data_IF_338821450733
#
_entry.id   IF_338821450733
#
_cell.length_a   1.000
_cell.length_b   1.000
_cell.length_c   1.000
_cell.angle_alpha   90.00
_cell.angle_beta   90.00
_cell.angle_gamma   90.00
#
_symmetry.space_group_name_H-M   'P 1'
#
loop_
_entity.id
_entity.type
_entity.pdbx_description
1 polymer ?
#
# COMPACT_ATOMS: atom_id res chain seq x y z
N UNK A 1 -8.97 -6.58 13.25
CA UNK A 1 -9.51 -5.93 12.01
C UNK A 1 -11.04 -5.03 12.80
N UNK A 2 -11.34 -4.02 12.09
CA UNK A 2 -12.21 -3.31 12.30
C UNK A 2 -13.34 -4.03 12.12
N UNK A 3 -14.59 -3.90 13.30
CA UNK A 3 -15.98 -5.00 13.15
C UNK A 3 -16.53 -4.04 11.58
N UNK A 4 -17.73 -4.77 10.90
CA UNK A 4 -18.55 -4.40 9.61
C UNK A 4 -18.88 -3.53 9.57
N UNK A 5 -19.47 -3.34 10.54
CA UNK A 5 -20.56 -1.79 10.83
C UNK A 5 -19.55 -0.38 10.97
N UNK A 6 -18.53 -0.62 11.25
CA UNK A 6 -17.44 0.10 11.59
C UNK A 6 -17.23 0.63 9.91
N UNK A 7 -17.24 0.24 9.27
CA UNK A 7 -17.20 0.35 7.98
C UNK A 7 -18.18 1.06 6.99
N UNK A 8 -19.37 1.09 7.84
CA UNK A 8 -20.33 1.41 7.44
C UNK A 8 -20.04 3.23 7.61
N UNK A 9 -19.55 3.79 8.77
CA UNK A 9 -19.78 4.73 9.32
C UNK A 9 -18.53 5.77 8.92
N UNK A 10 -17.10 4.85 8.26
CA UNK A 10 -15.82 5.51 8.14
C UNK A 10 -15.70 5.81 6.38
N UNK A 11 -14.91 6.47 6.08
CA UNK A 11 -14.85 6.54 4.33
C UNK A 11 -13.17 6.06 4.45
N UNK A 12 -13.32 4.37 5.02
CA UNK A 12 -12.28 3.73 5.00
C UNK A 12 -10.94 3.92 6.29
N UNK A 13 -10.74 2.99 6.92
CA UNK A 13 -9.71 3.10 7.67
C UNK A 13 -8.37 2.28 7.20
N UNK A 14 -7.41 3.17 8.08
CA UNK A 14 -5.61 2.90 7.62
C UNK A 14 -5.78 1.83 8.60
N UNK A 15 -5.23 0.37 8.34
CA UNK A 15 -4.50 -0.89 8.42
C UNK A 15 -3.11 -0.48 9.06
N UNK A 16 -2.72 -0.88 10.38
CA UNK A 16 -3.55 -1.91 11.04
C UNK A 16 -4.31 -1.17 11.92
N UNK A 17 -5.97 -1.64 12.34
CA UNK A 17 -6.85 -1.42 13.02
C UNK A 17 -7.02 -2.52 14.06
N UNK A 18 -6.43 -2.31 15.12
CA UNK A 18 -6.25 -2.84 16.85
C UNK A 18 -7.12 -2.13 17.83
N UNK A 19 -7.66 -3.07 18.37
CA UNK A 19 -9.37 -2.21 18.88
C UNK A 19 -10.27 -1.56 18.52
N UNK A 20 -10.79 -1.49 17.11
CA UNK A 20 -11.01 0.10 16.36
C UNK A 20 -10.51 0.94 16.14
N UNK A 21 -9.63 1.19 16.68
CA UNK A 21 -8.37 2.17 16.37
C UNK A 21 -7.79 2.14 15.06
N UNK A 22 -7.85 2.90 13.94
CA UNK A 22 -7.00 2.94 13.09
C UNK A 22 -5.29 3.31 13.52
N UNK A 23 -4.47 2.80 13.05
CA UNK A 23 -2.91 3.36 12.50
C UNK A 23 -2.92 4.64 11.64
N UNK A 24 -2.84 5.74 12.50
CA UNK A 24 -3.02 6.94 11.40
C UNK A 24 -1.81 7.16 10.18
N UNK A 25 -0.40 6.75 11.38
CA UNK A 25 0.90 6.21 10.83
C UNK A 25 1.71 5.38 11.38
N UNK A 26 2.20 4.58 10.64
CA UNK A 26 2.39 3.05 11.12
C UNK A 26 4.09 3.41 11.23
N UNK A 27 4.68 2.24 12.59
CA UNK A 27 6.08 2.72 13.08
C UNK A 27 6.27 4.01 13.89
N UNK A 28 5.49 4.43 13.88
CA UNK A 28 5.49 5.94 14.93
C UNK A 28 4.93 5.77 16.16
N UNK A 29 5.96 6.11 17.16
CA UNK A 29 5.17 6.59 18.92
C UNK A 29 3.45 7.09 18.96
N UNK A 30 2.74 6.62 19.89
CA UNK A 30 1.62 7.48 19.60
C UNK A 30 0.63 7.13 18.59
N UNK A 31 1.26 6.91 17.38
CA UNK A 31 0.32 6.52 16.03
C UNK A 31 -0.42 5.32 16.00
N UNK A 32 0.93 4.51 15.89
CA UNK A 32 1.02 2.85 16.03
C UNK A 32 1.11 1.94 17.16
N UNK A 33 0.04 0.93 17.32
CA UNK A 33 -0.17 0.47 19.03
C UNK A 33 1.14 -0.40 19.13
N UNK A 34 1.32 -0.77 18.17
CA UNK A 34 2.78 -1.71 18.23
C UNK A 34 4.29 -0.90 18.65
N UNK A 35 3.88 0.40 18.78
CA UNK A 35 5.39 1.32 18.83
C UNK A 35 5.16 1.16 20.50
N UNK A 36 5.99 0.78 21.25
CA UNK A 36 6.39 1.28 22.80
C UNK A 36 7.01 2.68 22.89
N UNK A 37 6.23 3.02 23.82
CA UNK A 37 6.68 4.14 24.67
C UNK A 37 8.33 4.37 24.78
N UNK A 38 8.26 5.63 24.64
CA UNK A 38 10.17 5.92 24.76
C UNK A 38 10.75 5.25 23.28
N UNK A 39 10.15 5.09 22.00
CA UNK A 39 10.43 4.40 20.97
C UNK A 39 10.97 5.21 20.22
N UNK A 40 9.65 6.04 19.85
CA UNK A 40 9.63 7.15 18.74
C UNK A 40 9.51 6.96 17.45
N UNK A 41 10.20 5.95 16.96
CA UNK A 41 10.10 5.48 15.65
C UNK A 41 10.74 4.10 15.77
N UNK A 42 10.16 2.65 15.42
CA UNK A 42 10.35 1.43 15.49
C UNK A 42 9.67 0.07 14.03
N UNK A 43 11.10 0.30 13.14
CA UNK A 43 10.80 -0.94 12.74
C UNK A 43 10.55 -2.08 13.17
N UNK A 44 9.67 -2.88 13.99
CA UNK A 44 9.24 -3.88 14.90
C UNK A 44 9.32 -5.21 13.60
N UNK A 45 9.60 -5.18 12.17
CA UNK A 45 10.04 -6.55 11.32
C UNK A 45 11.36 -6.73 11.18
N UNK A 46 11.83 -6.09 12.01
CA UNK A 46 13.47 -6.29 12.14
C UNK A 46 13.48 -6.68 13.51
N UNK A 47 14.60 -7.63 14.32
CA UNK A 47 15.07 -7.59 15.45
C UNK A 47 15.49 -6.42 16.35
N UNK A 48 16.61 -5.24 15.07
CA UNK A 48 17.13 -3.88 15.45
C UNK A 48 16.20 -2.76 15.68
N UNK A 49 14.94 -3.03 15.39
CA UNK A 49 13.98 -1.99 14.54
C UNK A 49 14.03 -1.21 13.68
N UNK A 50 15.14 -1.07 13.02
CA UNK A 50 15.76 -0.15 11.74
C UNK A 50 14.82 -0.40 10.47
N UNK A 51 15.00 0.78 9.92
CA UNK A 51 14.24 0.51 8.55
C UNK A 51 16.13 0.17 7.67
N UNK A 52 15.82 -0.56 6.33
CA UNK A 52 16.94 -1.05 5.79
C UNK A 52 17.10 0.17 4.32
N UNK A 53 18.23 0.63 4.21
CA UNK A 53 18.60 1.28 3.31
C UNK A 53 19.03 0.82 2.33
N UNK A 54 18.65 0.64 0.79
CA UNK A 54 19.12 -0.58 -0.14
C UNK A 54 19.85 0.53 -1.06
N UNK A 55 20.99 0.21 -1.20
CA UNK A 55 21.61 1.07 -2.92
C UNK A 55 21.61 0.09 -3.80
N UNK A 56 20.28 0.04 -4.58
CA UNK A 56 20.63 -1.40 -6.24
C UNK A 56 20.92 -0.48 -7.01
N UNK A 57 21.70 -1.45 -7.86
CA UNK A 57 22.16 -0.44 -9.09
C UNK A 57 20.98 -0.17 -10.62
N UNK A 58 20.87 0.16 -11.14
CA UNK A 58 19.90 0.17 -12.63
C UNK A 58 20.09 -0.87 -13.45
N UNK A 59 19.10 -1.44 -13.56
CA UNK A 59 19.13 -3.02 -14.61
C UNK A 59 18.37 -2.43 -15.48
N UNK A 60 18.12 -3.24 -17.02
CA UNK A 60 17.45 -2.49 -17.95
C UNK A 60 16.01 -3.43 -18.24
N UNK A 61 15.17 -2.97 -18.04
CA UNK A 61 13.55 -3.71 -18.67
C UNK A 61 14.13 -5.18 -19.29
N UNK A 62 12.89 -6.07 -19.00
CA UNK A 62 13.55 -7.27 -20.06
C UNK A 62 13.21 -7.22 -21.65
N UNK A 63 12.45 -6.43 -21.74
CA UNK A 63 12.52 -5.83 -23.55
C UNK A 63 11.84 -4.65 -23.58
N UNK A 64 12.61 -4.27 -24.69
CA UNK A 64 12.97 -2.88 -24.88
C UNK A 64 12.32 -2.13 -26.28
N UNK A 65 11.81 -1.39 -26.93
CA UNK A 65 11.49 -0.97 -28.11
C UNK A 65 12.82 -1.43 -29.44
N UNK A 66 12.08 -2.02 -30.36
CA UNK A 66 13.44 -2.06 -31.29
C UNK A 66 12.96 -1.46 -32.65
N UNK A 67 13.39 -1.81 -33.69
CA UNK A 67 12.88 -1.87 -35.26
C UNK A 67 11.70 -2.32 -35.75
N UNK A 68 11.21 -3.22 -35.13
CA UNK A 68 9.89 -4.37 -35.00
C UNK A 68 8.80 -3.77 -34.29
N UNK A 69 9.14 -3.86 -32.85
CA UNK A 69 7.96 -3.20 -31.55
C UNK A 69 8.93 -1.90 -31.16
N UNK A 70 7.91 -0.45 -32.38
CA UNK A 70 8.72 0.62 -31.93
C UNK A 70 7.93 1.46 -30.78
N UNK A 71 7.09 1.00 -30.16
CA UNK A 71 6.58 1.28 -29.11
C UNK A 71 6.67 1.00 -27.74
N UNK A 72 6.89 1.94 -26.50
CA UNK A 72 6.38 1.62 -25.79
C UNK A 72 5.01 1.22 -25.20
N UNK A 73 4.55 -0.16 -24.28
CA UNK A 73 3.34 -0.27 -24.09
C UNK A 73 3.13 -0.30 -22.69
N UNK A 74 2.61 0.55 -22.11
CA UNK A 74 1.96 0.64 -20.75
C UNK A 74 0.69 0.44 -20.39
N UNK A 75 0.32 -0.58 -19.46
CA UNK A 75 -1.14 -0.89 -19.29
C UNK A 75 -1.80 -0.21 -17.86
N UNK A 76 -2.84 0.12 -17.27
CA UNK A 76 -3.63 0.61 -16.20
C UNK A 76 -4.68 0.05 -15.87
N UNK A 77 -5.48 0.95 -15.02
CA UNK A 77 -6.94 1.22 -14.79
C UNK A 77 -7.31 2.57 -15.16
N UNK A 78 -8.78 2.73 -15.16
CA UNK A 78 -9.24 3.79 -15.03
C UNK A 78 -9.87 3.88 -13.90
N UNK A 79 -10.40 5.75 -13.69
CA UNK A 79 -11.34 5.65 -12.71
C UNK A 79 -12.36 4.99 -11.75
N UNK A 80 -13.22 4.64 -13.80
CA UNK A 80 -14.88 4.34 -13.40
C UNK A 80 -14.52 2.88 -13.47
N UNK A 81 -13.59 2.08 -13.98
CA UNK A 81 -13.75 0.74 -14.08
C UNK A 81 -12.65 -0.20 -13.20
N UNK A 82 -13.43 -0.59 -12.76
CA UNK A 82 -12.59 -1.94 -11.48
C UNK A 82 -11.94 -2.79 -12.61
N UNK A 83 -10.38 -3.13 -12.71
CA UNK A 83 -9.67 -4.19 -13.28
C UNK A 83 -10.75 -4.60 -14.33
N UNK A 84 -11.43 -5.88 -14.66
CA UNK A 84 -11.57 -6.72 -15.89
C UNK A 84 -13.00 -6.38 -16.28
N UNK A 85 -13.40 -5.20 -15.31
CA UNK A 85 -14.91 -4.37 -15.95
C UNK A 85 -16.39 -5.36 -15.44
N UNK A 86 -16.18 -6.67 -14.97
CA UNK A 86 -16.75 -7.47 -14.12
C UNK A 86 -18.09 -7.41 -13.74
N UNK A 87 -18.05 -6.08 -13.03
CA UNK A 87 -18.86 -5.16 -12.11
C UNK A 87 -19.13 -3.96 -12.76
N UNK A 88 -18.33 -2.95 -12.96
CA UNK A 88 -18.28 -1.58 -13.08
C UNK A 88 -18.82 -0.86 -14.38
N UNK A 89 -18.24 -2.46 -15.64
CA UNK A 89 -18.89 -2.56 -16.68
C UNK A 89 -20.42 -2.49 -16.94
N UNK A 90 -21.43 -3.42 -15.43
CA UNK A 90 -22.51 -3.46 -15.77
C UNK A 90 -23.45 -2.44 -15.03
N UNK A 91 -22.82 -1.15 -14.81
CA UNK A 91 -23.81 0.20 -14.14
C UNK A 91 -23.80 1.10 -15.37
N UNK A 92 -24.57 1.28 -15.92
CA UNK A 92 -24.80 2.51 -16.91
C UNK A 92 -24.78 3.75 -16.80
#
# INVERSE_FOLDING_TARGET
MAPFEMYHKARGLRWPVVEGKETLWRYREGYDPYVKEGEGVAFYGYPDKKAIILAVPYEPPAESPDKEYDLWLSTGRVLEHWHTGTMTRRVP
#
